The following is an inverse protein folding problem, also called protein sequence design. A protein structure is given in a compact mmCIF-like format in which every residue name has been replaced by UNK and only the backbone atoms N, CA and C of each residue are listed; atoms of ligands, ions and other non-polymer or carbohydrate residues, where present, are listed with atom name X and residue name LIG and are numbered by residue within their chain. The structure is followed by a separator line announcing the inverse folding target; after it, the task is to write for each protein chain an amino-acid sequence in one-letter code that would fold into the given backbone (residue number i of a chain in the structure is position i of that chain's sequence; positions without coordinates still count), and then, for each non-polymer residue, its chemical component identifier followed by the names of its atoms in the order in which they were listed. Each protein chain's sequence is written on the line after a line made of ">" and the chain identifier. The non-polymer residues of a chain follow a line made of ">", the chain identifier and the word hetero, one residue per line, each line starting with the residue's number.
data_IF_550301302979
#
_entry.id   IF_550301302979
#
_cell.length_a   1.000
_cell.length_b   1.000
_cell.length_c   1.000
_cell.angle_alpha   90.00
_cell.angle_beta   90.00
_cell.angle_gamma   90.00
#
_symmetry.space_group_name_H-M   'P 1'
#
loop_
_entity.id
_entity.type
_entity.pdbx_description
1 polymer ?
#
# COMPACT_ATOMS: atom_id res chain seq x y z
N UNK A 1 5.80 13.90 -8.73
CA UNK A 1 5.31 13.38 -8.77
C UNK A 1 6.05 12.11 -9.12
N UNK A 2 5.58 10.66 -7.88
CA UNK A 2 7.12 9.41 -8.45
C UNK A 2 5.70 8.20 -8.86
N UNK A 3 6.28 6.95 -9.37
CA UNK A 3 5.83 6.01 -9.59
C UNK A 3 5.32 5.20 -8.58
N UNK A 4 5.84 5.70 -7.15
CA UNK A 4 5.74 4.57 -5.83
C UNK A 4 4.41 3.99 -5.40
N UNK A 5 3.08 4.73 -6.02
CA UNK A 5 1.93 3.85 -5.61
C UNK A 5 1.84 2.39 -7.04
N UNK A 6 2.18 2.73 -8.22
CA UNK A 6 2.33 1.44 -9.02
C UNK A 6 3.21 0.51 -8.45
N UNK A 7 4.74 0.93 -8.73
CA UNK A 7 5.77 -0.04 -7.97
C UNK A 7 4.51 -0.66 -6.72
N UNK A 8 4.41 -0.64 -5.68
CA UNK A 8 3.74 -0.81 -4.17
C UNK A 8 2.76 -2.00 -5.21
N UNK A 9 1.49 -1.55 -6.39
CA UNK A 9 1.32 -2.34 -6.37
C UNK A 9 1.04 -3.12 -7.50
N UNK A 10 2.43 -3.69 -8.53
CA UNK A 10 3.50 -4.50 -9.03
C UNK A 10 3.56 -5.34 -7.80
N UNK A 11 4.20 -4.93 -6.49
CA UNK A 11 4.74 -5.72 -5.52
C UNK A 11 3.19 -6.66 -4.55
N UNK A 12 2.07 -5.82 -4.66
CA UNK A 12 1.11 -6.91 -4.43
C UNK A 12 0.80 -7.78 -5.08
N UNK A 13 0.92 -7.21 -6.47
CA UNK A 13 0.69 -8.75 -7.41
C UNK A 13 1.57 -9.66 -7.20
N UNK A 14 2.84 -9.50 -7.02
CA UNK A 14 3.92 -10.69 -7.03
C UNK A 14 3.37 -11.63 -5.66
N UNK A 15 3.44 -10.87 -4.31
CA UNK A 15 2.97 -11.42 -2.93
C UNK A 15 1.29 -12.35 -3.42
N UNK A 16 0.34 -11.80 -4.40
CA UNK A 16 -1.02 -12.83 -4.38
C UNK A 16 -0.28 -13.91 -5.40
N UNK A 17 0.51 -13.53 -6.39
CA UNK A 17 1.10 -14.73 -7.17
C UNK A 17 1.31 -15.82 -6.62
N UNK A 18 2.14 -15.22 -5.30
CA UNK A 18 3.78 -16.69 -5.13
C UNK A 18 2.25 -17.09 -3.51
N UNK A 19 0.81 -16.68 -3.59
CA UNK A 19 0.09 -17.03 -2.34
C UNK A 19 -1.02 -18.47 -3.01
N UNK A 20 -0.86 -17.97 -4.48
CA UNK A 20 -1.41 -19.02 -5.46
C UNK A 20 -1.28 -19.62 -5.80
N UNK A 21 0.37 -19.86 -5.91
CA UNK A 21 0.95 -20.79 -6.87
C UNK A 21 2.13 -21.67 -5.68
N UNK A 22 1.88 -21.57 -3.95
CA UNK A 22 2.28 -21.63 -2.93
C UNK A 22 2.62 -23.25 -3.15
N UNK A 23 1.94 -24.12 -3.22
CA UNK A 23 1.74 -25.51 -3.32
C UNK A 23 2.82 -25.89 -3.98
N UNK A 24 3.05 -24.99 -5.24
CA UNK A 24 4.06 -25.45 -6.58
C UNK A 24 5.64 -25.18 -6.49
N UNK A 25 5.05 -24.10 -5.58
CA UNK A 25 6.65 -23.58 -5.12
C UNK A 25 7.72 -24.43 -4.31
N UNK A 26 9.21 -24.67 -4.50
CA UNK A 26 9.80 -25.58 -3.65
C UNK A 26 10.02 -25.22 -2.25
N UNK A 27 10.66 -23.74 -2.56
CA UNK A 27 10.35 -22.67 -0.93
C UNK A 27 9.32 -21.25 -0.78
N UNK A 28 8.63 -21.36 -0.59
CA UNK A 28 7.43 -20.36 -0.65
C UNK A 28 7.51 -19.07 0.59
N UNK A 29 8.03 -20.01 1.42
CA UNK A 29 8.42 -19.10 2.51
C UNK A 29 9.65 -18.10 2.45
N UNK A 30 10.94 -18.37 1.59
CA UNK A 30 11.51 -17.46 1.56
C UNK A 30 11.50 -16.75 0.36
N UNK A 31 10.28 -17.15 -0.74
CA UNK A 31 9.91 -15.83 -1.27
C UNK A 31 9.35 -15.01 -0.89
N UNK A 32 8.66 -15.13 -0.08
CA UNK A 32 7.65 -14.43 0.65
C UNK A 32 8.55 -13.51 1.55
N UNK A 33 9.42 -14.10 2.04
CA UNK A 33 10.34 -13.44 3.12
C UNK A 33 11.20 -12.27 2.47
N UNK A 34 11.50 -12.72 0.99
CA UNK A 34 12.45 -11.63 0.52
C UNK A 34 11.39 -10.80 0.05
N UNK A 35 9.78 -10.81 -0.20
CA UNK A 35 9.17 -9.83 -0.86
C UNK A 35 8.67 -8.83 0.54
N UNK A 36 8.64 -9.28 1.70
CA UNK A 36 8.41 -9.17 2.80
C UNK A 36 9.50 -7.75 2.83
N UNK A 37 10.65 -8.34 3.40
CA UNK A 37 11.79 -7.88 3.21
C UNK A 37 11.95 -6.38 2.39
N UNK A 38 11.54 -6.51 1.02
CA UNK A 38 11.63 -4.94 0.45
C UNK A 38 10.99 -4.57 0.11
N UNK A 39 9.29 -4.73 1.03
CA UNK A 39 8.05 -4.17 0.82
C UNK A 39 8.25 -3.26 2.19
N UNK A 40 9.04 -3.99 3.50
CA UNK A 40 9.19 -3.10 4.14
C UNK A 40 10.72 -2.02 4.39
N UNK A 41 11.79 -2.72 3.86
CA UNK A 41 12.43 -1.99 3.54
C UNK A 41 12.53 -0.28 2.62
N UNK A 42 11.56 -0.76 1.64
CA UNK A 42 10.94 0.47 0.80
C UNK A 42 9.73 1.50 1.65
N UNK A 43 8.67 0.89 2.63
CA UNK A 43 8.03 1.48 3.46
C UNK A 43 8.81 2.42 4.78
N UNK A 44 10.37 1.95 5.15
CA UNK A 44 11.11 2.36 5.91
C UNK A 44 11.49 3.65 5.15
N UNK A 45 11.92 3.45 4.03
CA UNK A 45 12.51 4.27 3.18
C UNK A 45 11.34 5.55 3.00
N UNK A 46 10.45 4.93 2.80
CA UNK A 46 8.83 6.45 2.77
C UNK A 46 8.80 6.99 3.83
N UNK A 47 9.15 6.75 4.59
CA UNK A 47 9.44 7.86 5.77
C UNK A 47 10.14 8.84 5.83
N UNK A 48 11.07 8.91 4.87
CA UNK A 48 12.26 10.21 4.46
C UNK A 48 11.49 11.00 3.73
N UNK A 49 12.07 12.56 3.34
CA UNK A 49 11.23 13.77 2.91
C UNK A 49 11.61 13.30 1.71
N UNK A 50 10.18 13.61 0.95
CA UNK A 50 9.98 13.22 -0.73
C UNK A 50 9.29 12.72 -1.09
N UNK A 51 9.28 11.46 0.10
CA UNK A 51 8.87 9.97 0.21
C UNK A 51 7.09 9.80 0.09
N UNK A 52 6.24 9.37 -0.36
CA UNK A 52 4.63 9.21 0.45
C UNK A 52 4.31 8.24 0.44
N UNK A 53 4.14 7.77 2.13
CA UNK A 53 3.91 6.43 2.29
C UNK A 53 2.40 6.38 2.33
N UNK A 54 1.53 7.17 2.06
CA UNK A 54 0.32 7.00 1.45
C UNK A 54 0.25 6.03 0.03
N UNK A 55 1.19 6.89 -1.30
CA UNK A 55 0.92 6.03 -2.41
C UNK A 55 1.51 4.77 -2.00
N UNK A 56 2.66 4.25 -1.18
CA UNK A 56 3.25 2.64 -0.54
C UNK A 56 1.59 2.37 -0.28
N UNK A 57 1.21 2.52 0.87
CA UNK A 57 0.04 1.55 1.30
C UNK A 57 -1.54 1.41 0.51
N UNK A 58 -1.56 2.64 -0.28
CA UNK A 58 -3.09 2.93 -0.73
C UNK A 58 -2.68 1.98 -2.57
N UNK A 59 -1.64 1.96 -3.01
CA UNK A 59 -0.56 1.12 -3.79
C UNK A 59 -0.91 -0.61 -3.58
N UNK A 60 -0.31 -0.55 -2.53
CA UNK A 60 -0.22 -2.14 -2.25
C UNK A 60 -1.40 -2.47 -1.67
N UNK A 61 -2.49 -2.29 -1.20
CA UNK A 61 -3.79 -2.54 -0.66
C UNK A 61 -5.01 -2.43 -1.98
N UNK A 62 -4.82 -1.53 -3.11
CA UNK A 62 -5.56 -1.52 -4.12
C UNK A 62 -4.73 -2.61 -5.16
N UNK A 63 -3.53 -2.68 -5.50
CA UNK A 63 -2.77 -3.47 -6.18
C UNK A 63 -3.07 -5.41 -5.64
N UNK A 64 -3.64 -5.49 -4.73
CA UNK A 64 -3.66 -6.51 -3.91
C UNK A 64 -4.79 -7.30 -4.32
N UNK A 65 -6.28 -6.18 -4.04
CA UNK A 65 -7.24 -6.18 -4.38
C UNK A 65 -7.32 -6.68 -6.25
N UNK A 66 -6.66 -5.51 -6.93
CA UNK A 66 -7.00 -5.81 -8.17
C UNK A 66 -6.24 -6.91 -8.43
N UNK A 67 -5.35 -7.52 -8.25
CA UNK A 67 -4.53 -8.66 -8.09
C UNK A 67 -5.71 -9.84 -8.15
N UNK A 68 -6.53 -9.70 -7.17
CA UNK A 68 -7.37 -10.80 -7.07
C UNK A 68 -8.59 -10.80 -7.89
N UNK A 69 -9.14 -9.75 -8.27
CA UNK A 69 -9.96 -9.51 -9.38
C UNK A 69 -9.75 -10.03 -11.02
N UNK A 70 -8.34 -9.57 -11.31
CA UNK A 70 -8.14 -9.79 -12.68
C UNK A 70 -6.88 -11.03 -12.90
N UNK A 71 -6.14 -11.63 -11.65
CA UNK A 71 -5.46 -13.28 -11.96
C UNK A 71 -6.20 -14.44 -12.41
N UNK A 72 -5.78 -14.36 -13.65
CA UNK A 72 -6.14 -16.34 -13.51
C UNK A 72 -6.08 -17.26 -12.82
N UNK A 73 -6.74 -17.78 -11.58
CA UNK A 73 -6.55 -18.33 -10.50
C UNK A 73 -6.58 -19.92 -11.16
N UNK A 74 -5.65 -20.69 -11.30
CA UNK A 74 -6.17 -22.33 -11.33
C UNK A 74 -6.68 -23.03 -10.59
N UNK A 75 -7.98 -23.03 -11.00
CA UNK A 75 -9.08 -24.16 -10.49
C UNK A 75 -9.30 -24.81 -11.37
N UNK A 76 -9.69 -26.72 -11.13
CA UNK A 76 -10.06 -27.55 -11.04
C UNK A 76 -10.98 -28.08 -10.99
N UNK A 77 -12.07 -27.71 -11.46
CA UNK A 77 -13.41 -27.98 -10.76
C UNK A 77 -15.13 -26.96 -11.61
N UNK A 78 -16.00 -27.19 -11.52
CA UNK A 78 -16.97 -26.44 -12.03
C UNK A 78 -18.13 -26.33 -10.97
N UNK A 79 -17.44 -26.54 -9.77
CA UNK A 79 -18.36 -25.68 -8.40
C UNK A 79 -17.79 -24.83 -7.68
N UNK A 80 -16.26 -24.66 -8.44
CA UNK A 80 -15.04 -24.14 -7.95
C UNK A 80 -15.61 -22.33 -8.85
N UNK A 81 -16.25 -22.46 -9.88
CA UNK A 81 -16.44 -21.29 -11.03
C UNK A 81 -16.58 -20.21 -10.49
N UNK A 82 -18.53 -20.72 -10.29
CA UNK A 82 -19.43 -19.38 -9.62
C UNK A 82 -18.86 -18.79 -8.55
N UNK A 83 -18.49 -19.39 -7.59
CA UNK A 83 -17.33 -18.69 -6.54
C UNK A 83 -16.52 -18.03 -6.88
N UNK A 84 -15.10 -18.63 -7.82
CA UNK A 84 -14.19 -17.26 -7.99
C UNK A 84 -15.02 -16.37 -9.10
N UNK A 85 -16.37 -16.34 -9.49
CA UNK A 85 -17.06 -14.98 -10.78
C UNK A 85 -17.21 -14.89 -9.53
N UNK A 86 -18.17 -14.79 -8.21
CA UNK A 86 -18.40 -14.15 -7.20
C UNK A 86 -17.19 -13.31 -7.13
N UNK A 87 -16.07 -14.04 -6.06
CA UNK A 87 -15.23 -13.18 -5.75
C UNK A 87 -14.55 -12.59 -6.89
N UNK A 88 -14.23 -12.57 -7.77
CA UNK A 88 -13.65 -11.47 -8.74
C UNK A 88 -15.11 -10.47 -8.48
N UNK A 89 -16.16 -10.04 -8.75
CA UNK A 89 -17.09 -8.86 -8.62
C UNK A 89 -17.30 -8.50 -7.22
N UNK A 90 -16.52 -9.49 -6.11
CA UNK A 90 -16.72 -8.88 -5.41
C UNK A 90 -15.33 -7.89 -5.17
N UNK A 91 -14.21 -8.33 -5.80
CA UNK A 91 -13.09 -7.73 -5.11
C UNK A 91 -12.79 -6.40 -6.13
N UNK A 92 -13.81 -6.56 -7.52
CA UNK A 92 -13.81 -5.23 -8.58
C UNK A 92 -14.81 -4.09 -7.60
N UNK A 93 -15.96 -4.81 -7.09
CA UNK A 93 -16.50 -3.51 -6.71
C UNK A 93 -15.66 -3.23 -5.41
N UNK A 94 -15.29 -4.04 -4.45
CA UNK A 94 -13.98 -2.86 -3.38
C UNK A 94 -13.36 -2.14 -4.08
N UNK A 95 -12.72 -2.79 -5.39
CA UNK A 95 -11.55 -1.88 -5.73
C UNK A 95 -12.15 -0.30 -6.43
N UNK A 96 -13.88 -0.52 -6.77
CA UNK A 96 -14.26 0.37 -7.30
C UNK A 96 -14.83 1.29 -5.90
N UNK A 97 -14.77 1.13 -4.88
CA UNK A 97 -15.54 1.71 -3.86
C UNK A 97 -13.98 2.49 -3.17
N UNK A 98 -12.74 1.48 -3.03
CA UNK A 98 -12.05 2.22 -2.50
C UNK A 98 -10.99 3.34 -3.49
N UNK A 99 -11.24 2.94 -4.64
CA UNK A 99 -10.71 4.62 -5.50
C UNK A 99 -11.53 5.61 -5.74
N UNK A 100 -12.92 5.36 -5.54
CA UNK A 100 -13.49 6.50 -5.02
C UNK A 100 -13.34 7.28 -3.60
N UNK A 101 -13.44 6.52 -3.13
CA UNK A 101 -13.14 7.11 -1.19
C UNK A 101 -11.86 7.17 -1.62
N UNK A 102 -10.68 7.28 -1.96
CA UNK A 102 -9.65 7.60 -2.85
C UNK A 102 -9.01 9.22 -3.05
N UNK A 103 -10.22 9.19 -3.87
CA UNK A 103 -10.53 10.32 -4.71
C UNK A 103 -11.06 11.65 -3.48
N UNK A 104 -11.98 11.07 -2.66
CA UNK A 104 -12.70 11.48 -2.09
C UNK A 104 -12.23 12.46 -1.37
N UNK A 105 -11.22 11.29 -0.39
CA UNK A 105 -10.25 11.56 0.88
C UNK A 105 -8.67 12.79 0.10
N UNK A 106 -8.80 12.56 -1.12
CA UNK A 106 -7.38 13.40 -1.71
C UNK A 106 -8.30 14.70 -2.22
N UNK A 107 -8.93 14.67 -2.74
CA UNK A 107 -9.71 16.04 -3.88
C UNK A 107 -10.78 16.68 -2.76
N UNK A 108 -11.52 16.41 -1.79
CA UNK A 108 -12.52 16.73 -0.92
C UNK A 108 -12.20 17.18 0.29
N UNK A 109 -11.96 15.93 0.58
CA UNK A 109 -11.10 16.03 2.30
C UNK A 109 -9.92 16.02 2.66
N UNK A 110 -8.73 16.46 2.01
CA UNK A 110 -7.47 16.72 2.14
C UNK A 110 -7.14 16.05 3.90
N UNK A 111 -6.92 14.80 3.82
CA UNK A 111 -6.19 14.14 4.78
C UNK A 111 -4.71 14.87 5.93
N UNK A 112 -3.97 15.49 5.33
CA UNK A 112 -2.98 16.47 5.65
C UNK A 112 -3.40 17.35 6.97
N UNK A 113 -4.53 17.62 7.15
CA UNK A 113 -4.99 18.78 8.19
C UNK A 113 -4.45 17.80 9.83
N UNK A 114 -4.51 16.07 9.93
CA UNK A 114 -4.26 15.71 10.89
C UNK A 114 -3.02 15.50 11.23
N UNK A 115 -2.32 15.70 12.52
CA UNK A 115 -1.57 15.90 13.08
C UNK A 115 -0.28 14.56 13.07
N UNK A 116 -1.34 13.35 13.45
CA UNK A 116 -1.14 11.93 13.39
C UNK A 116 -0.90 10.94 11.95
N UNK A 117 -1.31 12.12 11.08
CA UNK A 117 -1.17 11.17 9.51
C UNK A 117 0.11 12.53 9.08
N UNK A 118 0.73 13.05 9.35
CA UNK A 118 1.73 13.67 8.80
C UNK A 118 3.21 12.77 9.27
N UNK A 119 2.89 12.20 10.58
CA UNK A 119 3.97 11.57 10.93
C UNK A 119 4.22 9.78 10.19
N UNK A 120 3.32 9.68 9.75
CA UNK A 120 3.14 8.35 8.36
C UNK A 120 4.23 8.80 7.47
N UNK A 121 4.08 9.80 6.43
CA UNK A 121 5.17 10.29 5.56
C UNK A 121 6.16 11.13 5.74
N UNK A 122 6.75 11.34 7.16
CA UNK A 122 7.80 11.94 7.49
C UNK A 122 7.67 12.03 9.19
N UNK A 123 8.93 11.11 9.42
CA UNK A 123 9.01 11.30 11.06
C UNK A 123 10.67 12.53 11.14
N UNK A 124 10.39 13.72 12.02
CA UNK A 124 10.73 14.38 12.15
C UNK A 124 12.08 14.35 13.35
N UNK A 125 13.44 13.65 12.73
CA UNK A 125 14.55 13.02 13.51
C UNK A 125 15.80 13.91 13.70
N UNK A 126 15.09 15.47 13.00
CA UNK A 126 16.14 16.40 13.02
C UNK A 126 15.16 17.84 13.06
N UNK A 127 15.19 18.79 13.70
CA UNK A 127 14.61 19.80 13.28
C UNK A 127 14.94 20.38 11.82
N UNK A 128 13.65 20.73 11.38
CA UNK A 128 13.10 21.55 9.74
C UNK A 128 13.87 19.87 9.14
N UNK A 129 13.75 18.69 8.99
CA UNK A 129 14.47 17.42 8.20
C UNK A 129 12.42 17.46 7.15
N UNK A 130 11.80 17.58 7.98
CA UNK A 130 10.29 17.41 6.92
C UNK A 130 9.49 18.83 6.88
N UNK A 131 10.15 19.70 7.28
CA UNK A 131 9.90 21.20 7.25
C UNK A 131 9.79 22.10 5.29
N UNK A 132 10.82 21.42 5.37
CA UNK A 132 10.95 21.62 3.07
C UNK A 132 9.86 21.06 2.81
N UNK A 133 8.78 20.23 3.06
CA UNK A 133 7.15 20.04 2.71
C UNK A 133 6.39 20.69 3.44
N UNK A 134 6.62 21.91 3.63
CA UNK A 134 5.33 22.90 4.44
C UNK A 134 4.55 21.97 5.11
N UNK A 135 5.22 20.85 6.11
CA UNK A 135 4.62 20.44 7.02
C UNK A 135 5.09 20.95 8.19
N UNK A 136 4.42 21.87 8.85
CA UNK A 136 4.98 22.37 9.96
C UNK A 136 4.41 21.28 11.40
N UNK A 137 5.39 20.89 12.05
CA UNK A 137 4.75 20.85 13.48
C UNK A 137 5.05 21.73 13.92
N UNK A 138 4.37 22.09 14.42
CA UNK A 138 4.44 23.17 15.91
C UNK A 138 5.49 22.79 17.60
N UNK A 139 6.46 23.06 16.63
CA UNK A 139 7.75 22.85 17.90
C UNK A 139 7.26 23.45 19.48
N UNK A 140 6.87 22.54 20.08
CA UNK A 140 7.65 22.85 21.17
C UNK A 140 8.92 22.67 21.88
N UNK A 141 9.65 24.36 21.95
CA UNK A 141 11.18 23.92 22.32
C UNK A 141 11.41 22.83 23.68
N UNK A 142 12.54 21.77 23.37
CA UNK A 142 12.49 20.92 23.86
C UNK A 142 13.27 21.78 25.46
N UNK A 143 13.55 23.02 25.37
CA UNK A 143 14.04 23.77 26.82
C UNK A 143 12.59 24.47 27.60
N UNK A 144 11.50 24.11 27.35
CA UNK A 144 10.73 24.32 28.52
C UNK A 144 10.14 23.78 29.60
N UNK A 145 10.74 24.13 30.26
CA UNK A 145 10.72 23.36 31.70
C UNK A 145 10.77 24.92 32.59
#
# INVERSE_FOLDING_TARGET
>A
VGPAGSQFGLLACLFVEVINVWPMLRHPQTALYKLCAVTIGMFLLGLLPWVDNYAHVFGFVFGFLLSYALLPFVSFGPYDQRRKILLVWVFLVAVCLLFAILIILFYITPFYECEICKYLTCIPLVDDFCADQNINFDKKPFWSI
#
